data_IF_730281330487
#
_entry.id   IF_730281330487
#
_cell.length_a   1.000
_cell.length_b   1.000
_cell.length_c   1.000
_cell.angle_alpha   90.00
_cell.angle_beta   90.00
_cell.angle_gamma   90.00
#
_symmetry.space_group_name_H-M   'P 1'
#
loop_
_entity.id
_entity.type
_entity.pdbx_description
1 polymer ?
#
# COMPACT_ATOMS: atom_id res chain seq x y z
N UNK A 1 14.36 -8.34 14.30
CA UNK A 1 13.99 -8.69 12.95
C UNK A 1 14.83 -8.27 12.24
N UNK A 2 15.57 -8.61 11.13
CA UNK A 2 15.61 -7.83 9.95
C UNK A 2 15.17 -7.57 9.19
N UNK A 3 14.90 -6.53 8.64
CA UNK A 3 13.34 -5.72 7.40
C UNK A 3 13.48 -6.46 6.13
N UNK A 4 13.48 -7.84 6.09
CA UNK A 4 13.45 -8.25 4.71
C UNK A 4 12.96 -7.42 3.52
N UNK A 5 12.07 -6.42 3.79
CA UNK A 5 11.01 -5.86 2.36
C UNK A 5 11.69 -4.93 1.77
N UNK A 6 13.09 -4.08 2.50
CA UNK A 6 14.12 -3.61 1.83
C UNK A 6 14.70 -4.49 1.13
N UNK A 7 15.65 -5.76 1.03
CA UNK A 7 16.55 -5.82 -0.07
C UNK A 7 15.86 -6.90 -0.52
N UNK A 8 16.14 -7.43 -2.00
CA UNK A 8 15.48 -7.99 -3.60
C UNK A 8 15.72 -9.74 -2.51
N UNK A 9 16.69 -9.91 -2.12
CA UNK A 9 17.42 -11.39 -2.38
C UNK A 9 16.84 -12.11 -0.81
N UNK A 10 16.82 -10.98 0.37
CA UNK A 10 15.79 -11.22 1.29
C UNK A 10 14.15 -11.49 1.36
N UNK A 11 13.62 -10.55 0.27
CA UNK A 11 12.36 -10.74 0.09
C UNK A 11 11.92 -11.84 -0.76
N UNK A 12 12.35 -12.41 -1.78
CA UNK A 12 12.62 -13.62 -2.63
C UNK A 12 12.64 -14.49 -1.48
N UNK A 13 13.48 -14.85 -1.02
CA UNK A 13 13.72 -16.08 0.34
C UNK A 13 12.71 -16.26 1.04
N UNK A 14 11.90 -15.17 1.61
CA UNK A 14 10.48 -15.32 2.05
C UNK A 14 9.54 -15.74 1.75
N UNK A 15 9.39 -15.30 0.60
CA UNK A 15 8.16 -15.68 -0.17
C UNK A 15 8.41 -17.19 -0.45
N UNK A 16 9.59 -17.39 -0.95
CA UNK A 16 9.77 -19.16 -1.63
C UNK A 16 9.44 -19.98 -0.38
N UNK A 17 9.79 -19.60 1.08
CA UNK A 17 9.71 -20.12 2.07
C UNK A 17 8.34 -20.31 2.50
N UNK A 18 7.37 -19.51 2.41
CA UNK A 18 6.17 -18.85 2.59
C UNK A 18 5.80 -20.20 1.52
N UNK A 19 5.88 -19.67 0.26
CA UNK A 19 4.86 -20.53 -0.40
C UNK A 19 5.73 -22.34 -0.20
N UNK A 20 6.71 -22.26 -0.22
CA UNK A 20 7.19 -24.05 0.00
C UNK A 20 6.75 -24.53 1.17
N UNK A 21 5.65 -23.68 1.93
CA UNK A 21 5.29 -24.18 3.53
C UNK A 21 3.51 -23.99 3.50
N UNK A 22 2.84 -22.92 2.72
CA UNK A 22 2.13 -23.45 2.53
C UNK A 22 0.68 -24.21 1.97
N UNK A 23 1.88 -25.23 0.86
CA UNK A 23 1.62 -26.12 -0.23
C UNK A 23 1.22 -25.73 -1.63
N UNK A 24 0.93 -24.37 -2.03
CA UNK A 24 1.08 -23.32 -3.06
C UNK A 24 -0.47 -23.07 -3.14
N UNK A 25 -1.70 -23.83 -2.45
CA UNK A 25 -2.80 -23.60 -2.92
C UNK A 25 -3.69 -22.21 -2.50
N UNK A 26 -3.04 -21.96 -1.63
CA UNK A 26 -3.50 -19.89 -1.22
C UNK A 26 -2.71 -19.04 -1.76
N UNK A 27 -3.41 -17.80 -2.54
CA UNK A 27 -2.33 -16.87 -2.92
C UNK A 27 -1.64 -16.33 -2.02
N UNK A 28 -0.56 -15.81 -2.16
CA UNK A 28 0.48 -15.06 -1.65
C UNK A 28 0.17 -13.39 -2.00
N UNK A 29 -0.20 -12.39 -1.29
CA UNK A 29 0.02 -11.06 -1.14
C UNK A 29 1.22 -10.37 -0.35
N UNK A 30 2.47 -10.22 -1.18
CA UNK A 30 3.37 -9.19 -0.95
C UNK A 30 3.33 -7.72 -0.06
N UNK A 31 3.02 -7.28 0.94
CA UNK A 31 3.11 -5.88 1.75
C UNK A 31 4.17 -5.59 1.58
N UNK A 32 4.42 -4.94 0.76
CA UNK A 32 5.74 -4.14 0.98
C UNK A 32 5.76 -2.56 1.25
N UNK A 33 7.21 -2.33 1.83
CA UNK A 33 8.10 -0.97 3.02
C UNK A 33 7.68 -0.08 1.51
N UNK A 34 7.15 1.41 1.92
CA UNK A 34 8.23 2.55 1.38
C UNK A 34 9.34 3.10 1.45
N UNK A 35 10.39 2.55 2.92
CA UNK A 35 11.64 2.95 3.35
C UNK A 35 12.30 1.98 2.18
N UNK A 36 12.47 2.25 0.92
CA UNK A 36 13.41 2.25 0.31
C UNK A 36 13.91 2.95 -1.12
N UNK A 37 14.81 3.15 -1.87
CA UNK A 37 15.41 3.95 -3.17
C UNK A 37 14.41 3.83 -3.70
N UNK A 38 14.32 2.08 -4.43
CA UNK A 38 13.73 1.57 -5.34
C UNK A 38 12.19 0.68 -5.18
N UNK A 39 11.41 1.64 -4.98
CA UNK A 39 10.52 0.19 -4.53
C UNK A 39 10.19 -0.71 -6.08
N UNK A 40 10.22 -0.25 -7.09
CA UNK A 40 10.16 -1.35 -8.32
C UNK A 40 10.67 -2.50 -8.12
N UNK A 41 12.32 -2.12 -8.15
CA UNK A 41 12.95 -3.33 -7.55
C UNK A 41 12.60 -4.79 -7.05
N UNK A 42 12.14 -4.29 -5.62
CA UNK A 42 11.47 -4.63 -4.74
C UNK A 42 10.03 -5.75 -5.18
N UNK A 43 8.99 -4.96 -5.88
CA UNK A 43 8.29 -5.37 -6.57
C UNK A 43 8.23 -6.43 -7.53
N UNK A 44 9.19 -6.57 -8.53
CA UNK A 44 10.70 -6.83 -9.35
C UNK A 44 10.46 -8.39 -8.81
N UNK A 45 11.29 -8.15 -7.49
CA UNK A 45 12.08 -9.40 -7.13
C UNK A 45 11.05 -10.23 -6.46
N UNK A 46 10.18 -10.15 -5.94
CA UNK A 46 8.69 -10.44 -5.36
C UNK A 46 7.72 -11.19 -6.55
N UNK A 47 7.69 -10.66 -7.13
CA UNK A 47 6.65 -10.67 -8.34
C UNK A 47 7.41 -11.94 -9.05
N UNK A 48 8.44 -12.08 -9.64
CA UNK A 48 9.56 -13.22 -9.79
C UNK A 48 9.32 -14.57 -8.92
N UNK A 49 9.52 -13.98 -7.97
CA UNK A 49 9.13 -15.22 -6.36
C UNK A 49 7.89 -15.92 -6.53
N UNK A 50 7.07 -15.09 -7.22
CA UNK A 50 5.44 -15.88 -7.29
C UNK A 50 4.41 -15.69 -6.61
N UNK A 51 4.70 -13.95 -6.15
CA UNK A 51 3.51 -13.54 -5.31
C UNK A 51 2.20 -13.12 -6.41
N UNK A 52 0.42 -13.74 -5.73
CA UNK A 52 -0.57 -13.66 -6.30
C UNK A 52 -0.75 -12.16 -6.32
N UNK A 53 -0.27 -10.94 -5.86
CA UNK A 53 -0.90 -9.77 -5.52
C UNK A 53 -0.01 -8.84 -4.79
N UNK A 54 0.17 -7.48 -4.43
CA UNK A 54 1.02 -6.42 -4.19
C UNK A 54 0.13 -5.77 -3.13
N UNK A 55 0.67 -5.56 -1.67
CA UNK A 55 -0.26 -5.04 -1.07
C UNK A 55 1.04 -3.69 -0.97
N UNK A 56 0.44 -2.28 -1.19
CA UNK A 56 1.39 -1.22 -0.90
C UNK A 56 0.26 0.27 -0.16
N UNK A 57 1.21 0.53 0.70
CA UNK A 57 2.08 0.84 1.30
C UNK A 57 2.34 0.33 2.72
N UNK A 58 3.27 -0.36 3.49
CA UNK A 58 3.63 -0.53 4.87
C UNK A 58 3.61 0.97 5.30
N UNK A 59 4.06 1.22 6.67
CA UNK A 59 4.51 2.79 7.61
C UNK A 59 5.53 3.08 7.09
N UNK A 60 5.91 4.36 6.89
CA UNK A 60 7.50 5.23 6.76
C UNK A 60 7.93 4.87 8.70
N UNK A 61 9.07 4.82 8.56
CA UNK A 61 9.83 5.05 9.75
C UNK A 61 9.45 6.68 10.20
N UNK A 62 9.25 6.85 11.53
CA UNK A 62 9.49 8.08 12.19
C UNK A 62 9.54 8.16 14.03
N UNK A 63 9.67 9.32 14.36
CA UNK A 63 10.14 9.43 15.77
C UNK A 63 9.65 10.59 16.55
N UNK A 64 9.44 11.02 17.90
CA UNK A 64 9.09 11.68 18.22
C UNK A 64 9.67 11.59 19.85
N UNK A 65 10.16 13.21 19.92
CA UNK A 65 11.17 13.69 20.84
C UNK A 65 9.85 13.86 22.23
N UNK A 66 9.75 14.00 23.33
CA UNK A 66 8.96 14.30 24.26
C UNK A 66 9.92 15.51 24.64
N UNK A 67 9.31 16.90 24.92
CA UNK A 67 9.91 17.96 25.07
C UNK A 67 9.83 18.24 26.47
N UNK A 68 9.43 17.27 27.37
CA UNK A 68 9.34 17.26 29.12
C UNK A 68 10.52 16.98 29.55
N UNK A 69 10.07 15.53 29.36
CA UNK A 69 11.73 14.62 29.42
C UNK A 69 12.66 14.83 28.46
N UNK A 70 12.94 15.28 27.48
CA UNK A 70 13.88 15.16 26.60
C UNK A 70 14.09 14.14 26.02
N UNK A 71 13.72 13.27 25.86
CA UNK A 71 13.78 10.93 25.49
C UNK A 71 13.30 11.20 24.40
N UNK A 72 13.36 9.87 23.28
CA UNK A 72 11.95 9.53 22.74
C UNK A 72 10.71 9.28 23.48
N UNK A 73 9.88 9.48 22.95
CA UNK A 73 8.55 9.22 23.07
C UNK A 73 8.17 7.81 23.31
N UNK A 74 8.59 7.13 22.30
CA UNK A 74 8.46 5.72 22.03
C UNK A 74 9.08 4.82 22.53
N UNK A 75 8.96 3.40 23.79
CA UNK A 75 10.10 3.13 23.74
C UNK A 75 11.27 2.35 22.64
N UNK A 76 10.82 1.68 21.60
CA UNK A 76 11.30 1.34 20.37
C UNK A 76 12.49 2.57 19.57
N UNK A 77 12.34 3.61 20.26
CA UNK A 77 12.86 4.97 19.67
C UNK A 77 11.96 5.49 18.73
N UNK A 78 11.92 4.79 17.43
CA UNK A 78 11.06 4.79 16.27
C UNK A 78 10.02 4.25 16.01
N UNK A 79 9.20 4.87 15.20
CA UNK A 79 8.11 3.66 14.88
C UNK A 79 6.95 4.29 14.13
N UNK A 80 6.24 3.42 13.37
CA UNK A 80 5.56 3.44 11.93
C UNK A 80 4.69 4.62 12.03
N UNK A 81 5.15 5.62 10.99
CA UNK A 81 4.22 6.97 11.00
C UNK A 81 2.87 6.40 9.72
N UNK A 82 2.03 6.67 9.95
CA UNK A 82 0.50 6.17 9.55
C UNK A 82 -0.24 7.45 9.04
N UNK A 83 -1.50 6.92 8.75
CA UNK A 83 -2.45 8.22 8.88
C UNK A 83 -2.30 9.19 7.69
N UNK A 84 -3.02 10.32 7.05
CA UNK A 84 -3.26 11.01 6.05
C UNK A 84 -1.97 11.76 5.84
N UNK A 85 -0.93 11.60 6.48
CA UNK A 85 0.03 12.05 6.16
C UNK A 85 1.38 11.27 5.12
N UNK A 86 1.04 10.28 5.44
CA UNK A 86 1.52 9.21 4.44
C UNK A 86 0.37 8.93 2.79
N UNK A 87 0.45 9.54 2.53
CA UNK A 87 -0.88 9.23 1.20
C UNK A 87 -0.11 9.84 0.34
N UNK A 88 0.46 10.71 0.41
CA UNK A 88 1.48 11.51 -1.19
C UNK A 88 2.58 10.02 -1.30
N UNK A 89 2.84 9.63 -0.56
CA UNK A 89 4.12 8.34 -0.75
C UNK A 89 3.82 6.94 -1.12
N UNK A 90 2.19 7.16 -0.60
CA UNK A 90 1.82 5.88 -0.92
C UNK A 90 0.88 5.58 -2.54
N UNK A 91 0.46 7.05 -2.88
CA UNK A 91 0.02 7.41 -4.32
C UNK A 91 1.54 7.40 -4.98
N UNK A 92 2.57 7.99 -4.82
CA UNK A 92 3.79 7.76 -5.83
C UNK A 92 3.94 6.30 -5.84
N UNK A 93 4.23 5.32 -4.85
CA UNK A 93 4.78 4.11 -4.88
C UNK A 93 3.45 2.86 -5.75
N UNK A 94 2.51 3.27 -5.38
CA UNK A 94 1.56 2.39 -5.77
C UNK A 94 1.34 2.72 -7.88
N UNK A 95 1.47 4.16 -8.32
CA UNK A 95 1.82 4.81 -9.40
C UNK A 95 3.30 4.04 -10.28
N UNK A 96 4.22 3.88 -9.31
CA UNK A 96 5.55 3.18 -9.82
C UNK A 96 5.49 2.11 -10.07
N UNK A 97 4.75 1.11 -9.01
CA UNK A 97 4.67 0.02 -9.27
C UNK A 97 3.64 -0.69 -10.40
N UNK A 98 2.45 0.25 -10.86
CA UNK A 98 1.54 -0.08 -11.09
C UNK A 98 2.05 0.15 -12.83
N UNK A 99 2.75 1.11 -13.11
CA UNK A 99 3.33 1.27 -14.53
C UNK A 99 4.50 0.55 -14.71
N UNK A 100 5.10 -0.20 -13.97
CA UNK A 100 6.43 -1.53 -14.55
C UNK A 100 5.29 -2.37 -14.51
N UNK A 101 4.15 -2.68 -13.70
CA UNK A 101 3.49 -4.34 -13.72
C UNK A 101 2.36 -3.88 -13.84
N UNK A 102 1.87 -3.55 -15.08
CA UNK A 102 0.14 -3.15 -14.66
C UNK A 102 -0.67 -3.95 -14.74
N UNK A 103 -0.40 -5.48 -14.93
CA UNK A 103 -1.28 -6.55 -14.63
C UNK A 103 -1.05 -7.37 -13.68
N UNK A 104 -0.01 -7.00 -12.31
CA UNK A 104 0.04 -7.08 -11.13
C UNK A 104 -1.04 -6.61 -10.21
N UNK A 105 -2.07 -7.20 -9.39
CA UNK A 105 -3.37 -6.73 -8.85
C UNK A 105 -2.79 -5.94 -7.34
N UNK A 106 -2.86 -4.39 -6.91
CA UNK A 106 -2.33 -4.04 -5.77
C UNK A 106 -3.42 -3.69 -5.35
N UNK A 107 -3.46 -4.23 -3.76
CA UNK A 107 -4.27 -3.21 -2.87
C UNK A 107 -3.77 -2.35 -2.40
N UNK A 108 -4.22 -1.25 -2.43
CA UNK A 108 -3.54 0.17 -2.14
C UNK A 108 -4.19 0.87 -0.58
N UNK A 109 -3.04 1.24 -0.18
CA UNK A 109 -3.29 1.57 1.23
C UNK A 109 -2.25 2.95 1.74
N UNK A 110 -2.56 3.62 3.05
CA UNK A 110 -1.53 4.98 3.27
C UNK A 110 -2.89 5.88 3.50
N UNK A 111 -2.89 6.11 4.62
CA UNK A 111 -3.79 7.44 4.79
C UNK A 111 -5.22 7.86 4.01
N UNK A 112 -5.78 6.74 4.04
CA UNK A 112 -7.02 7.00 3.19
C UNK A 112 -7.71 6.99 4.26
N UNK A 113 -8.63 7.96 4.23
CA UNK A 113 -9.77 8.77 5.13
C UNK A 113 -11.07 8.77 4.34
N UNK A 114 -10.95 9.22 3.49
CA UNK A 114 -12.15 9.63 2.13
C UNK A 114 -12.28 8.75 1.04
N UNK A 115 -13.48 9.14 0.22
CA UNK A 115 -13.53 8.24 -0.92
C UNK A 115 -12.66 9.08 -1.84
N UNK A 116 -12.48 10.42 -1.88
CA UNK A 116 -11.29 11.03 -2.45
C UNK A 116 -9.82 10.09 -2.69
N UNK A 117 -9.85 9.92 -1.32
CA UNK A 117 -8.25 9.38 -0.98
C UNK A 117 -8.37 8.01 -1.73
N UNK A 118 -9.44 7.18 -1.61
CA UNK A 118 -9.38 6.08 -2.28
C UNK A 118 -9.32 6.00 -3.51
N UNK A 119 -10.32 7.31 -4.42
CA UNK A 119 -9.88 7.23 -5.37
C UNK A 119 -8.61 7.60 -6.17
N UNK A 120 -8.03 8.17 -5.66
CA UNK A 120 -6.58 8.63 -6.10
C UNK A 120 -5.70 7.67 -6.37
N UNK A 121 -5.63 6.60 -4.92
CA UNK A 121 -4.89 5.37 -5.19
C UNK A 121 -5.40 4.34 -6.19
N UNK A 122 -6.69 4.03 -6.39
CA UNK A 122 -7.50 3.41 -7.61
C UNK A 122 -6.76 4.30 -9.08
N UNK A 123 -6.95 5.56 -9.18
CA UNK A 123 -6.69 6.27 -10.64
C UNK A 123 -4.76 6.05 -10.44
N UNK A 124 -3.94 5.77 -9.56
CA UNK A 124 -2.60 5.75 -9.60
C UNK A 124 -2.49 3.95 -9.97
N UNK A 125 -3.36 3.31 -9.79
CA UNK A 125 -3.09 1.90 -10.19
C UNK A 125 -3.46 0.91 -9.00
N UNK A 126 -4.38 1.29 -8.23
CA UNK A 126 -4.42 0.75 -6.76
C UNK A 126 -5.81 -0.34 -7.38
N UNK A 127 -5.92 -1.73 -7.58
CA UNK A 127 -7.02 -2.74 -7.68
C UNK A 127 -7.85 -2.99 -6.42
N UNK A 128 -7.71 -2.81 -5.47
CA UNK A 128 -8.62 -2.64 -3.84
C UNK A 128 -8.28 -1.76 -3.06
N UNK A 129 -8.60 -1.16 -1.95
CA UNK A 129 -8.10 -0.36 -0.80
C UNK A 129 -8.16 -1.05 0.48
N UNK A 130 -7.65 -0.48 1.04
CA UNK A 130 -7.55 -0.85 2.59
C UNK A 130 -7.10 0.40 3.33
N UNK A 131 -8.16 0.42 4.37
CA UNK A 131 -7.93 1.37 5.53
C UNK A 131 -7.61 1.30 7.06
N UNK A 132 -6.24 1.35 7.16
CA UNK A 132 -5.61 1.28 8.81
C UNK A 132 -6.18 2.36 9.82
N UNK A 133 -5.08 3.73 9.67
CA UNK A 133 -5.88 4.39 10.76
C UNK A 133 -6.93 5.24 11.09
N UNK A 134 -7.44 5.42 9.98
CA UNK A 134 -8.94 5.87 10.02
C UNK A 134 -9.78 5.23 10.80
N UNK A 135 -9.97 3.71 11.13
CA UNK A 135 -10.74 3.28 11.53
C UNK A 135 -10.35 3.23 13.20
N UNK A 136 -9.63 3.75 13.88
CA UNK A 136 -9.19 3.61 15.37
C UNK A 136 -9.86 4.76 15.29
N UNK A 137 -9.90 5.85 14.84
CA UNK A 137 -11.31 7.23 15.25
C UNK A 137 -12.50 7.02 14.88
N UNK A 138 -12.63 6.44 13.74
CA UNK A 138 -13.74 5.81 13.14
C UNK A 138 -14.29 4.89 12.70
N UNK A 139 -14.74 3.78 13.70
CA UNK A 139 -14.98 2.18 13.02
C UNK A 139 -15.81 1.84 11.61
N UNK A 140 -16.34 3.25 11.24
CA UNK A 140 -17.64 3.26 9.88
C UNK A 140 -16.87 3.70 8.87
N UNK A 141 -15.12 4.12 8.99
CA UNK A 141 -14.81 4.73 8.00
C UNK A 141 -14.83 3.74 6.75
N UNK A 142 -14.39 2.44 6.79
CA UNK A 142 -14.78 1.90 5.51
C UNK A 142 -15.70 1.22 4.66
N UNK A 143 -16.79 1.73 5.83
CA UNK A 143 -18.69 1.57 5.02
C UNK A 143 -18.59 3.54 4.33
N UNK A 144 -18.28 4.35 4.47
CA UNK A 144 -18.29 5.30 4.25
C UNK A 144 -17.25 5.74 3.09
N UNK A 145 -15.97 5.44 3.56
CA UNK A 145 -15.17 5.45 1.88
C UNK A 145 -15.60 4.58 1.13
N UNK A 146 -16.74 3.65 1.09
CA UNK A 146 -17.16 2.69 -0.12
C UNK A 146 -18.11 4.02 -0.34
N UNK A 147 -19.35 4.27 -0.03
CA UNK A 147 -20.50 4.96 -0.06
C UNK A 147 -19.57 6.09 -0.95
N UNK A 148 -18.80 7.20 -0.86
CA UNK A 148 -17.77 8.46 -0.99
C UNK A 148 -17.57 7.68 -2.47
N UNK A 149 -16.78 6.94 -2.37
CA UNK A 149 -16.22 6.28 -3.56
C UNK A 149 -17.13 5.75 -4.73
N UNK A 150 -18.21 5.16 -4.19
CA UNK A 150 -19.10 4.74 -5.60
C UNK A 150 -19.71 6.00 -6.23
N UNK A 151 -20.17 6.87 -5.30
CA UNK A 151 -20.55 8.15 -5.54
C UNK A 151 -19.78 9.36 -6.71
N UNK A 152 -18.53 8.96 -6.28
CA UNK A 152 -17.43 9.74 -7.11
C UNK A 152 -16.65 9.19 -8.38
N UNK A 153 -17.30 7.66 -8.67
CA UNK A 153 -17.00 7.09 -9.60
C UNK A 153 -18.09 7.70 -10.84
N UNK A 154 -19.49 7.18 -9.94
CA UNK A 154 -20.54 7.31 -11.22
C UNK A 154 -20.27 8.78 -11.82
N UNK A 155 -20.00 9.86 -10.56
CA UNK A 155 -19.80 10.95 -11.31
C UNK A 155 -19.15 11.36 -12.50
N UNK A 156 -17.90 10.52 -12.31
CA UNK A 156 -16.66 11.23 -13.40
C UNK A 156 -17.13 9.77 -14.58
N UNK A 157 -18.18 9.25 -14.49
CA UNK A 157 -18.46 8.60 -15.45
C UNK A 157 -17.89 7.21 -15.96
N UNK A 158 -17.38 6.63 -14.74
CA UNK A 158 -16.99 5.37 -14.98
C UNK A 158 -18.36 4.24 -14.66
N UNK A 159 -18.12 3.46 -15.67
CA UNK A 159 -19.51 2.32 -15.93
C UNK A 159 -19.25 0.95 -14.65
N UNK A 160 -17.86 0.57 -14.92
CA UNK A 160 -17.00 -0.21 -13.94
C UNK A 160 -15.65 0.56 -13.14
N UNK A 161 -15.37 -0.06 -11.72
CA UNK A 161 -14.98 0.14 -11.12
C UNK A 161 -13.46 -0.17 -11.57
N UNK A 162 -13.26 -1.28 -12.52
CA UNK A 162 -11.77 -1.92 -12.77
C UNK A 162 -11.39 -0.22 -14.16
N UNK A 163 -12.36 0.09 -14.39
CA UNK A 163 -12.15 1.18 -15.75
C UNK A 163 -11.56 2.50 -15.11
N UNK A 164 -11.47 2.51 -13.64
CA UNK A 164 -10.61 3.74 -12.95
C UNK A 164 -9.76 3.11 -12.69
N UNK A 165 -8.94 1.64 -12.57
CA UNK A 165 -7.76 1.36 -12.18
C UNK A 165 -6.70 1.75 -12.93
N UNK A 166 -5.49 2.76 -12.74
CA UNK A 166 -4.41 3.37 -13.52
C UNK A 166 -4.95 3.87 -14.56
N UNK A 167 -6.33 4.74 -14.36
CA UNK A 167 -6.92 5.61 -15.23
C UNK A 167 -5.86 7.13 -15.70
N UNK A 168 -4.77 7.12 -14.14
CA UNK A 168 -4.11 8.09 -14.38
C UNK A 168 -2.46 7.79 -15.44
N UNK A 169 -2.89 6.82 -15.64
CA UNK A 169 -1.58 6.09 -17.18
C UNK A 169 -1.96 6.56 -18.17
N UNK A 170 -2.83 6.99 -18.81
CA UNK A 170 -3.79 7.20 -20.13
C UNK A 170 -2.61 8.05 -20.88
N UNK A 171 -2.18 7.94 -21.76
CA UNK A 171 -1.40 8.91 -22.82
C UNK A 171 -0.04 9.02 -22.27
N UNK A 172 0.37 8.28 -21.49
CA UNK A 172 1.85 8.07 -20.85
C UNK A 172 2.42 6.62 -22.54
#
# INVERSE_FOLDING_TARGET
>A
GQVFACHPDTSIAVIEAVRRNIGGELPIIAKLSPDVTDIVSIAQAVINAGVDGLALINTLLGMVIDTNSMRPKLAGKTGGLSGPAIRPVAVRAIYQVHQAFPNTPIVGMGGVASGRDALELILAGASAISIGTASFGNPNAAMQVKSQLSELLIERGFNDFRDAIGFAHRGV
#
